data_IF_331303787423
#
_entry.id   IF_331303787423
#
_cell.length_a   1.000
_cell.length_b   1.000
_cell.length_c   1.000
_cell.angle_alpha   90.00
_cell.angle_beta   90.00
_cell.angle_gamma   90.00
#
_symmetry.space_group_name_H-M   'P 1'
#
loop_
_entity.id
_entity.type
_entity.pdbx_description
1 polymer ?
#
# COMPACT_ATOMS: atom_id res chain seq x y z
N UNK A 1 1.10 6.45 -14.29
CA UNK A 1 2.06 4.63 -13.69
C UNK A 1 2.95 4.21 -14.36
N UNK A 2 2.39 4.28 -16.34
CA UNK A 2 2.64 3.24 -16.94
C UNK A 2 4.38 3.67 -17.28
N UNK A 3 4.45 4.89 -17.38
CA UNK A 3 5.76 5.08 -17.05
C UNK A 3 6.85 4.71 -16.52
N UNK A 4 6.54 4.38 -15.13
CA UNK A 4 7.43 4.11 -13.98
C UNK A 4 7.26 1.74 -14.10
N UNK A 5 6.18 1.12 -14.87
CA UNK A 5 6.48 0.29 -15.23
C UNK A 5 7.22 0.28 -16.02
N UNK A 6 7.41 1.49 -17.40
CA UNK A 6 8.41 0.90 -18.18
C UNK A 6 9.79 1.30 -17.89
N UNK A 7 10.06 2.34 -16.63
CA UNK A 7 11.29 2.71 -16.54
C UNK A 7 11.95 1.86 -15.05
N UNK A 8 11.06 1.84 -14.10
CA UNK A 8 11.05 0.72 -13.34
C UNK A 8 11.24 -0.46 -13.42
N UNK A 9 10.00 -1.05 -14.02
CA UNK A 9 9.89 -2.83 -14.15
C UNK A 9 10.74 -2.87 -15.26
N UNK A 10 10.69 -1.98 -16.65
CA UNK A 10 11.31 -2.65 -18.11
C UNK A 10 9.82 -3.23 -19.21
N UNK A 11 8.93 -3.22 -18.61
CA UNK A 11 8.01 -3.19 -19.17
C UNK A 11 7.69 -2.50 -20.86
N UNK A 12 7.31 -2.94 -21.56
CA UNK A 12 8.17 -2.60 -23.05
C UNK A 12 6.88 -1.74 -23.47
N UNK A 13 7.15 -0.14 -23.36
CA UNK A 13 6.15 0.87 -23.67
C UNK A 13 4.71 0.99 -24.69
N UNK A 14 5.64 -0.07 -26.10
CA UNK A 14 4.22 -0.39 -26.93
C UNK A 14 3.51 -0.89 -26.26
N UNK A 15 4.08 -2.25 -25.43
CA UNK A 15 2.49 -2.90 -24.69
C UNK A 15 1.87 -2.77 -23.37
N UNK A 16 1.85 -1.17 -23.55
CA UNK A 16 1.43 -0.86 -22.12
C UNK A 16 -0.08 0.11 -22.78
N UNK A 17 -1.20 0.31 -22.26
CA UNK A 17 -2.42 0.93 -22.91
C UNK A 17 -2.98 2.01 -21.65
N UNK A 18 -2.74 3.41 -21.75
CA UNK A 18 -3.63 4.07 -20.38
C UNK A 18 -5.12 4.23 -20.61
N UNK A 19 -5.91 3.74 -20.05
CA UNK A 19 -7.27 4.15 -20.26
C UNK A 19 -8.19 4.90 -19.09
N UNK A 20 -8.77 6.08 -19.58
CA UNK A 20 -9.36 6.95 -19.17
C UNK A 20 -11.03 6.83 -19.30
N UNK A 21 -12.06 6.04 -17.93
CA UNK A 21 -13.05 5.93 -18.14
C UNK A 21 -14.33 6.93 -17.65
N UNK A 22 -14.30 7.89 -18.73
CA UNK A 22 -15.17 9.19 -18.65
C UNK A 22 -16.71 8.75 -18.26
N UNK A 23 -17.21 8.76 -17.08
CA UNK A 23 -18.67 9.03 -17.05
C UNK A 23 -18.90 10.22 -16.17
N UNK A 24 -18.38 11.53 -16.66
CA UNK A 24 -19.01 12.28 -16.00
C UNK A 24 -17.85 12.63 -14.84
N UNK A 25 -18.29 14.06 -14.12
CA UNK A 25 -17.50 14.78 -12.81
C UNK A 25 -18.19 15.56 -12.27
N UNK A 26 -18.12 15.36 -10.98
CA UNK A 26 -18.94 15.94 -9.75
C UNK A 26 -18.53 17.80 -9.28
N UNK A 27 -17.06 17.87 -9.97
CA UNK A 27 -16.43 18.80 -9.77
C UNK A 27 -16.87 19.86 -9.97
N UNK A 28 -17.40 20.91 -9.24
CA UNK A 28 -18.30 22.02 -10.11
C UNK A 28 -17.03 22.68 -10.88
N UNK A 29 -15.95 22.81 -10.51
CA UNK A 29 -14.67 23.60 -11.41
C UNK A 29 -14.67 23.47 -12.43
N UNK A 30 -14.38 22.18 -12.74
CA UNK A 30 -14.54 21.63 -14.03
C UNK A 30 -15.74 21.80 -14.97
N UNK A 31 -17.13 21.51 -14.13
CA UNK A 31 -18.09 21.40 -14.93
C UNK A 31 -18.43 23.03 -15.99
N UNK A 32 -18.22 24.48 -14.77
CA UNK A 32 -17.77 25.29 -15.68
C UNK A 32 -16.65 26.08 -15.96
N UNK A 33 -15.62 25.28 -16.64
CA UNK A 33 -14.68 25.29 -17.14
C UNK A 33 -14.57 25.54 -18.76
N UNK A 34 -14.30 26.40 -18.72
CA UNK A 34 -14.46 26.13 -20.98
C UNK A 34 -13.36 25.48 -21.66
N UNK A 35 -12.25 25.33 -21.03
CA UNK A 35 -10.92 24.35 -21.36
C UNK A 35 -10.93 22.94 -20.98
N UNK A 36 -12.33 22.80 -20.28
CA UNK A 36 -12.26 21.01 -19.57
C UNK A 36 -13.04 20.27 -21.36
N UNK A 37 -11.91 19.51 -21.03
CA UNK A 37 -12.52 18.39 -22.29
C UNK A 37 -13.06 17.28 -21.91
N UNK A 38 -13.51 17.07 -20.77
CA UNK A 38 -14.26 15.89 -20.20
C UNK A 38 -15.72 15.84 -20.89
N UNK A 39 -16.53 14.90 -20.15
CA UNK A 39 -17.97 15.00 -20.29
C UNK A 39 -18.51 16.09 -19.50
N UNK A 40 -18.82 17.26 -19.94
CA UNK A 40 -20.08 18.12 -18.83
C UNK A 40 -21.06 17.58 -18.12
N UNK A 41 -21.19 16.50 -17.41
CA UNK A 41 -22.33 15.97 -16.70
C UNK A 41 -22.06 15.39 -15.44
N UNK A 42 -22.81 15.76 -14.56
CA UNK A 42 -22.47 14.59 -13.31
C UNK A 42 -22.28 13.46 -13.44
N UNK A 43 -21.21 12.90 -12.28
CA UNK A 43 -20.88 11.42 -12.13
C UNK A 43 -22.39 10.31 -12.66
N UNK A 44 -22.63 9.44 -13.37
CA UNK A 44 -23.21 8.21 -13.66
C UNK A 44 -23.36 7.19 -12.58
N UNK A 45 -24.19 6.80 -12.18
CA UNK A 45 -23.79 6.22 -10.77
C UNK A 45 -25.18 4.72 -10.71
N UNK A 46 -24.85 3.86 -10.29
CA UNK A 46 -25.36 2.84 -9.79
C UNK A 46 -25.44 1.80 -11.01
N UNK A 47 -27.04 1.29 -11.32
CA UNK A 47 -26.53 -0.23 -12.44
C UNK A 47 -25.91 0.29 -14.16
N UNK A 48 -26.22 1.59 -14.10
CA UNK A 48 -25.77 2.02 -15.51
C UNK A 48 -24.15 2.52 -15.43
N UNK A 49 -23.65 2.62 -14.39
CA UNK A 49 -22.07 2.64 -14.05
C UNK A 49 -21.78 1.38 -14.22
N UNK A 50 -22.12 0.53 -13.62
CA UNK A 50 -21.84 -1.09 -13.83
C UNK A 50 -21.77 -1.78 -15.33
N UNK A 51 -23.12 -1.70 -15.55
CA UNK A 51 -22.91 -1.85 -17.11
C UNK A 51 -22.10 -1.49 -17.85
N UNK A 52 -21.31 -0.13 -17.77
CA UNK A 52 -20.76 0.34 -19.05
C UNK A 52 -19.22 -0.40 -18.30
N UNK A 53 -18.53 -0.20 -16.40
CA UNK A 53 -17.41 -0.90 -16.25
C UNK A 53 -17.29 -2.55 -17.30
N UNK A 54 -18.59 -3.41 -16.97
CA UNK A 54 -18.84 -4.45 -17.49
C UNK A 54 -18.29 -4.77 -19.15
N UNK A 55 -18.83 -3.80 -19.52
CA UNK A 55 -18.47 -3.63 -21.38
C UNK A 55 -17.05 -3.22 -21.26
N UNK A 56 -17.01 -2.66 -20.69
CA UNK A 56 -15.13 -2.56 -20.47
C UNK A 56 -14.31 -3.03 -20.59
N UNK A 57 -14.53 -4.34 -19.24
CA UNK A 57 -13.91 -5.32 -19.04
C UNK A 57 -14.30 -6.50 -19.54
N UNK A 58 -15.49 -6.38 -20.64
CA UNK A 58 -16.02 -7.56 -21.38
C UNK A 58 -14.83 -7.19 -23.10
N UNK A 59 -14.59 -6.21 -23.33
CA UNK A 59 -13.91 -5.82 -24.92
C UNK A 59 -12.54 -5.77 -24.12
N UNK A 60 -11.92 -5.71 -23.12
CA UNK A 60 -10.47 -5.87 -22.49
C UNK A 60 -10.19 -7.40 -22.48
N UNK A 61 -10.59 -7.96 -21.53
CA UNK A 61 -11.07 -9.90 -21.63
C UNK A 61 -10.79 -10.00 -23.80
N UNK A 62 -11.74 -9.65 -24.58
CA UNK A 62 -11.96 -10.27 -25.64
C UNK A 62 -10.65 -10.03 -26.65
N UNK A 63 -10.15 -8.65 -26.44
CA UNK A 63 -9.46 -8.11 -27.62
C UNK A 63 -7.73 -7.95 -26.42
N UNK A 64 -7.66 -8.43 -25.72
CA UNK A 64 -6.28 -8.59 -24.73
C UNK A 64 -6.27 -9.97 -23.70
N UNK A 65 -6.48 -10.37 -23.89
CA UNK A 65 -6.93 -11.77 -22.86
C UNK A 65 -6.00 -12.31 -21.63
N UNK A 66 -5.02 -11.58 -22.16
CA UNK A 66 -3.50 -11.92 -21.67
C UNK A 66 -3.08 -10.49 -21.11
N UNK A 67 -3.66 -9.19 -21.05
CA UNK A 67 -3.80 -8.47 -20.38
C UNK A 67 -3.61 -8.43 -19.08
N UNK A 68 -2.56 -7.38 -18.18
CA UNK A 68 -2.62 -7.15 -16.82
C UNK A 68 -3.98 -6.01 -16.59
N UNK A 69 -4.99 -6.05 -16.13
CA UNK A 69 -5.73 -4.74 -16.10
C UNK A 69 -4.99 -4.26 -14.33
N UNK A 70 -4.98 -3.22 -14.22
CA UNK A 70 -4.60 -2.67 -13.12
C UNK A 70 -5.80 -0.95 -12.51
N UNK A 71 -6.51 -1.19 -11.67
CA UNK A 71 -7.12 -0.40 -11.38
C UNK A 71 -6.57 0.67 -10.62
N UNK A 72 -6.57 2.00 -10.81
CA UNK A 72 -6.19 3.63 -10.44
C UNK A 72 -7.25 4.32 -10.19
N UNK A 73 -7.31 5.16 -8.82
CA UNK A 73 -7.82 6.19 -8.29
C UNK A 73 -9.33 6.21 -8.83
N UNK A 74 -9.77 4.99 -8.38
CA UNK A 74 -11.29 5.12 -8.32
C UNK A 74 -11.67 5.47 -6.21
N UNK A 75 -12.77 5.89 -6.41
CA UNK A 75 -13.67 6.28 -5.26
C UNK A 75 -13.65 4.83 -4.01
N UNK A 76 -14.00 4.96 -3.28
CA UNK A 76 -13.56 4.07 -2.47
C UNK A 76 -14.21 2.86 -2.18
N UNK A 77 -15.57 3.55 -2.42
CA UNK A 77 -16.71 2.33 -2.16
C UNK A 77 -16.58 1.36 -3.59
N UNK A 78 -16.13 2.01 -5.03
CA UNK A 78 -16.27 1.28 -6.39
C UNK A 78 -14.64 0.76 -6.07
N UNK A 79 -13.41 1.54 -5.82
CA UNK A 79 -12.32 0.83 -5.92
C UNK A 79 -12.73 -0.83 -5.74
N UNK A 80 -12.90 -0.74 -4.03
CA UNK A 80 -12.94 -2.49 -3.29
C UNK A 80 -14.18 -3.35 -4.23
N UNK A 81 -15.26 -2.62 -4.34
CA UNK A 81 -16.20 -3.29 -5.05
C UNK A 81 -15.91 -4.13 -6.52
N UNK A 82 -15.22 -3.22 -7.25
CA UNK A 82 -14.99 -3.52 -8.94
C UNK A 82 -13.93 -4.45 -8.24
N UNK A 83 -12.60 -4.16 -7.63
CA UNK A 83 -11.53 -5.11 -7.08
C UNK A 83 -12.61 -6.84 -6.95
N UNK A 84 -13.22 -6.86 -6.18
CA UNK A 84 -14.20 -8.25 -5.45
C UNK A 84 -14.72 -8.84 -6.90
N UNK A 85 -15.36 -7.91 -7.66
CA UNK A 85 -16.11 -8.36 -8.31
C UNK A 85 -15.47 -8.76 -9.46
N UNK A 86 -14.04 -8.97 -9.97
CA UNK A 86 -13.59 -9.11 -11.16
C UNK A 86 -11.98 -9.75 -10.85
N UNK A 87 -11.69 -10.05 -9.68
CA UNK A 87 -10.21 -10.33 -9.33
C UNK A 87 -10.42 -12.01 -9.53
N UNK A 88 -11.59 -12.51 -9.98
CA UNK A 88 -11.56 -14.21 -9.91
C UNK A 88 -11.61 -14.56 -11.44
N UNK A 89 -12.41 -13.32 -12.13
CA UNK A 89 -12.53 -13.40 -13.51
C UNK A 89 -11.39 -12.94 -14.60
N UNK A 90 -10.34 -12.21 -14.11
CA UNK A 90 -9.15 -12.10 -15.28
C UNK A 90 -8.34 -11.57 -14.25
N UNK A 91 -7.09 -11.35 -14.78
CA UNK A 91 -5.99 -10.66 -14.25
C UNK A 91 -5.96 -9.63 -13.82
N UNK A 92 -6.47 -9.42 -13.14
CA UNK A 92 -6.35 -7.93 -11.99
C UNK A 92 -6.28 -7.42 -10.79
N UNK A 93 -6.02 -6.20 -10.55
CA UNK A 93 -5.64 -5.76 -9.18
C UNK A 93 -5.59 -4.57 -8.96
N UNK A 94 -5.86 -3.65 -7.77
CA UNK A 94 -5.80 -2.38 -7.51
C UNK A 94 -4.53 -1.83 -6.56
N UNK A 95 -4.19 -0.83 -6.68
CA UNK A 95 -2.75 -0.58 -6.73
C UNK A 95 -2.77 0.48 -5.39
N UNK A 96 -4.23 1.42 -5.17
CA UNK A 96 -4.21 2.09 -4.28
C UNK A 96 -4.72 1.06 -2.94
N UNK A 97 -5.60 0.10 -3.39
CA UNK A 97 -5.72 -1.42 -2.17
C UNK A 97 -4.15 -2.17 -1.67
N UNK A 98 -4.22 -2.71 -2.75
CA UNK A 98 -3.23 -3.86 -2.47
C UNK A 98 -1.28 -3.69 -2.89
N UNK A 99 -1.60 -2.59 -3.80
CA UNK A 99 -0.14 -1.89 -3.92
C UNK A 99 0.17 -0.94 -2.70
N UNK A 100 -0.59 -0.31 -2.30
CA UNK A 100 -0.44 0.50 -0.72
C UNK A 100 -0.08 -0.33 0.00
N UNK A 101 -1.26 -1.55 0.33
CA UNK A 101 -0.92 -2.44 1.56
C UNK A 101 0.11 -3.14 1.49
N UNK A 102 0.85 -3.27 0.67
CA UNK A 102 2.29 -4.12 0.26
C UNK A 102 2.97 -3.32 0.15
N UNK A 103 3.41 -2.36 -0.20
CA UNK A 103 5.01 -1.00 0.02
C UNK A 103 4.68 -0.66 1.42
N UNK A 104 2.99 -0.56 2.21
CA UNK A 104 3.41 -0.47 3.34
C UNK A 104 3.91 -1.62 4.68
N UNK A 105 3.32 -2.73 4.05
CA UNK A 105 3.72 -4.08 4.83
C UNK A 105 5.73 -4.65 4.82
N UNK A 106 5.75 -4.01 3.80
CA UNK A 106 7.15 -4.19 2.99
C UNK A 106 8.50 -3.42 4.31
N UNK A 107 7.79 -2.11 4.22
CA UNK A 107 8.47 -0.83 5.17
C UNK A 107 8.11 -1.33 6.66
N UNK A 108 7.08 -1.98 6.90
CA UNK A 108 6.87 -2.32 8.68
C UNK A 108 7.48 -3.73 8.69
N UNK A 109 7.64 -4.62 8.15
CA UNK A 109 8.32 -5.76 7.98
C UNK A 109 9.76 -5.26 8.62
N UNK A 110 10.52 -4.69 7.34
CA UNK A 110 11.85 -3.91 8.08
C UNK A 110 12.09 -3.19 9.28
N UNK A 111 11.29 -2.84 9.54
CA UNK A 111 11.24 -1.68 10.64
C UNK A 111 11.42 -2.71 11.89
N UNK A 112 10.25 -4.01 12.09
CA UNK A 112 9.81 -4.94 12.96
C UNK A 112 10.67 -5.53 13.10
N UNK A 113 12.37 -5.91 12.09
CA UNK A 113 13.13 -7.23 11.82
C UNK A 113 14.22 -6.14 12.50
N UNK A 114 14.46 -4.25 12.02
CA UNK A 114 14.86 -3.69 12.95
C UNK A 114 14.93 -3.52 14.21
N UNK A 115 13.40 -3.78 14.79
CA UNK A 115 13.40 -3.86 16.52
C UNK A 115 13.61 -4.90 16.89
N UNK A 116 14.05 -5.74 16.60
CA UNK A 116 13.86 -6.92 16.41
C UNK A 116 13.00 -7.76 17.38
N UNK A 117 11.78 -7.44 16.60
CA UNK A 117 10.76 -8.04 16.86
C UNK A 117 9.66 -9.00 16.07
N UNK A 118 8.76 -9.41 16.17
CA UNK A 118 8.06 -10.25 15.20
C UNK A 118 6.39 -9.51 14.81
N UNK A 119 5.88 -10.04 13.71
CA UNK A 119 4.19 -9.56 13.40
C UNK A 119 3.62 -9.77 14.99
N UNK A 120 3.65 -11.06 15.12
CA UNK A 120 3.05 -11.34 16.33
C UNK A 120 3.08 -10.56 17.97
N UNK A 121 4.15 -9.87 17.92
CA UNK A 121 4.43 -9.45 18.64
C UNK A 121 3.92 -7.51 18.98
N UNK A 122 3.43 -7.23 17.52
CA UNK A 122 2.79 -5.93 17.21
C UNK A 122 1.63 -5.57 17.57
N UNK A 123 1.61 -4.39 18.24
CA UNK A 123 0.12 -3.60 18.47
C UNK A 123 -0.06 -2.26 17.48
N UNK A 124 -0.82 -2.18 16.87
CA UNK A 124 -1.15 -1.66 15.83
C UNK A 124 -2.30 -0.63 16.13
N UNK A 125 -1.60 1.00 15.82
CA UNK A 125 -2.97 1.63 15.85
C UNK A 125 -2.75 2.56 14.57
N UNK A 126 -4.32 2.89 13.81
CA UNK A 126 -4.27 3.76 12.64
C UNK A 126 -4.70 4.70 13.03
N UNK A 127 -4.57 5.90 12.70
CA UNK A 127 -5.35 7.05 12.35
C UNK A 127 -5.71 7.37 11.40
N UNK A 128 -7.18 7.31 10.75
CA UNK A 128 -7.58 6.60 9.77
C UNK A 128 -8.49 5.26 9.41
N UNK A 129 -9.30 5.39 8.53
CA UNK A 129 -10.22 3.51 8.38
C UNK A 129 -10.69 3.77 6.85
N UNK A 130 -10.03 3.87 5.71
CA UNK A 130 -10.04 4.25 4.68
C UNK A 130 -9.48 3.58 3.68
N UNK A 131 -9.33 3.82 2.40
CA UNK A 131 -8.68 2.64 1.72
C UNK A 131 -7.79 1.81 1.57
N UNK A 132 -6.63 2.76 1.87
CA UNK A 132 -5.27 2.76 2.67
C UNK A 132 -5.16 1.80 3.88
N UNK A 133 -5.15 2.74 5.06
CA UNK A 133 -5.42 1.99 6.30
C UNK A 133 -6.42 0.17 6.23
N UNK A 134 -7.28 0.24 5.30
CA UNK A 134 -7.96 -1.02 5.06
C UNK A 134 -7.28 -1.81 4.59
N UNK A 135 -6.40 -1.39 3.56
CA UNK A 135 -5.21 -2.29 2.48
C UNK A 135 -4.20 -2.83 3.25
N UNK A 136 -3.46 -1.69 4.32
CA UNK A 136 -2.49 -2.14 4.87
C UNK A 136 -2.87 -3.08 5.92
N UNK A 137 -4.18 -2.79 6.34
CA UNK A 137 -4.35 -3.90 7.85
C UNK A 137 -4.89 -5.43 6.88
N UNK A 138 -5.29 -5.24 6.39
CA UNK A 138 -5.58 -6.77 5.50
C UNK A 138 -3.79 -7.18 5.01
N UNK A 139 -3.38 -6.63 4.26
CA UNK A 139 -1.51 -7.01 4.18
C UNK A 139 -1.02 -7.77 5.99
N UNK A 140 -1.10 -7.05 6.23
CA UNK A 140 -0.73 -7.25 8.20
C UNK A 140 -1.21 -8.36 8.72
N UNK A 141 -2.78 -8.44 8.69
CA UNK A 141 -3.24 -9.78 9.29
C UNK A 141 -2.84 -10.93 8.08
N UNK A 142 -2.69 -11.13 6.43
CA UNK A 142 -2.24 -11.90 5.73
C UNK A 142 -0.88 -12.40 5.93
N UNK A 143 -0.32 -11.63 6.71
CA UNK A 143 1.18 -11.56 6.77
C UNK A 143 1.61 -12.82 8.50
N UNK A 144 0.75 -12.01 9.30
CA UNK A 144 0.96 -12.78 10.37
C UNK A 144 0.36 -14.02 10.67
N UNK A 145 -1.01 -14.71 9.66
CA UNK A 145 -1.11 -15.73 9.78
C UNK A 145 -0.45 -16.65 9.09
N UNK A 146 0.54 -16.25 8.17
CA UNK A 146 1.80 -16.99 7.42
C UNK A 146 2.71 -16.87 8.32
N UNK A 147 2.89 -16.18 9.73
CA UNK A 147 4.17 -16.33 11.06
C UNK A 147 3.36 -17.12 11.54
N UNK A 148 2.15 -17.90 11.56
CA UNK A 148 1.51 -18.76 12.51
C UNK A 148 0.10 -18.01 13.47
N UNK A 149 -0.23 -17.01 13.15
CA UNK A 149 -1.44 -16.70 13.88
C UNK A 149 -2.27 -17.03 13.77
N UNK A 150 -3.66 -16.95 14.44
CA UNK A 150 -4.99 -17.06 14.21
C UNK A 150 -5.50 -15.60 13.77
N UNK A 151 -6.21 -15.81 12.19
CA UNK A 151 -7.37 -14.80 11.80
C UNK A 151 -7.69 -14.01 12.91
N UNK A 152 -8.60 -14.08 13.67
CA UNK A 152 -9.09 -13.47 14.95
C UNK A 152 -8.16 -13.22 15.40
N UNK A 153 -7.10 -13.85 15.91
CA UNK A 153 -6.00 -13.15 17.14
C UNK A 153 -5.16 -11.82 15.92
N UNK A 154 -4.67 -12.19 15.00
CA UNK A 154 -4.14 -11.12 14.09
C UNK A 154 -5.26 -9.67 14.12
N UNK A 155 -6.36 -9.99 13.63
CA UNK A 155 -7.48 -9.00 13.46
C UNK A 155 -7.28 -8.18 15.06
N UNK A 156 -7.51 -9.10 16.20
CA UNK A 156 -7.48 -8.37 17.48
C UNK A 156 -6.18 -7.32 17.91
N UNK A 157 -5.21 -7.38 16.97
CA UNK A 157 -4.08 -6.49 17.33
C UNK A 157 -3.91 -5.10 16.82
N UNK A 158 -5.15 -4.80 15.77
CA UNK A 158 -5.30 -3.77 14.64
C UNK A 158 -6.63 -2.69 15.43
N UNK A 159 -6.27 -1.40 15.60
CA UNK A 159 -7.18 -0.39 16.01
C UNK A 159 -7.13 0.31 15.45
N UNK A 160 -8.32 0.81 14.81
CA UNK A 160 -8.52 2.16 13.71
C UNK A 160 -9.30 3.05 14.58
N UNK A 161 -8.86 4.26 14.15
CA UNK A 161 -8.89 5.55 14.50
C UNK A 161 -10.00 6.57 13.38
N UNK A 162 -10.94 7.26 13.20
CA UNK A 162 -11.46 7.69 12.16
C UNK A 162 -12.03 9.02 12.85
N UNK A 163 -13.01 9.42 11.55
CA UNK A 163 -13.17 11.10 12.46
C UNK A 163 -13.97 11.32 13.72
N UNK A 164 -14.37 9.97 14.03
CA UNK A 164 -15.83 9.90 15.19
C UNK A 164 -14.80 9.35 16.02
N UNK A 165 -13.53 8.66 16.05
CA UNK A 165 -12.91 8.08 17.22
C UNK A 165 -12.39 6.60 16.79
N UNK A 166 -12.30 6.05 17.91
CA UNK A 166 -12.41 4.60 18.01
C UNK A 166 -13.30 3.61 17.32
N UNK A 167 -12.79 3.04 16.28
CA UNK A 167 -13.95 1.88 15.92
C UNK A 167 -14.34 1.19 17.02
N UNK A 168 -15.73 0.75 17.29
CA UNK A 168 -15.81 0.00 18.35
C UNK A 168 -17.53 0.22 18.23
N UNK A 169 -17.70 -1.27 18.79
CA UNK A 169 -19.21 -1.84 18.59
C UNK A 169 -20.12 -0.93 19.14
N UNK A 170 -20.10 -0.11 20.35
CA UNK A 170 -20.79 1.15 20.90
C UNK A 170 -21.16 2.61 20.52
N UNK A 171 -20.64 2.58 18.80
CA UNK A 171 -20.63 4.04 18.16
C UNK A 171 -22.10 3.59 17.08
N UNK A 172 -23.04 4.36 16.90
CA UNK A 172 -23.97 3.95 16.17
C UNK A 172 -23.92 4.92 15.01
N UNK A 173 -23.11 5.55 14.47
CA UNK A 173 -22.58 5.95 13.03
C UNK A 173 -21.94 5.52 12.27
N UNK A 174 -21.55 3.79 12.54
CA UNK A 174 -20.61 2.72 11.69
C UNK A 174 -21.46 2.44 10.61
N UNK A 175 -20.69 2.69 9.38
CA UNK A 175 -21.48 2.31 8.27
C UNK A 175 -21.43 0.49 7.96
N UNK A 176 -21.96 0.13 6.75
CA UNK A 176 -21.79 -1.19 6.77
C UNK A 176 -20.52 -1.73 6.32
N UNK A 177 -19.63 -0.93 5.88
CA UNK A 177 -18.20 -1.01 5.47
C UNK A 177 -17.26 -1.35 6.39
N UNK A 178 -17.85 -0.86 8.11
CA UNK A 178 -16.69 -1.28 8.85
C UNK A 178 -16.62 -2.62 9.93
N UNK A 179 -17.30 -3.59 9.60
CA UNK A 179 -17.45 -4.86 10.39
C UNK A 179 -16.22 -5.27 10.65
N UNK A 180 -15.36 -5.74 10.24
CA UNK A 180 -13.94 -6.38 9.84
C UNK A 180 -13.17 -5.64 11.51
N UNK A 181 -13.42 -4.19 11.30
CA UNK A 181 -12.20 -3.66 12.42
C UNK A 181 -12.72 -3.10 13.57
N UNK A 182 -14.16 -3.45 14.11
CA UNK A 182 -14.76 -2.39 14.79
C UNK A 182 -14.82 -3.27 15.79
N UNK A 183 -14.06 -2.78 17.49
CA UNK A 183 -13.82 -3.60 18.53
C UNK A 183 -14.96 -3.83 19.21
N UNK A 184 -14.91 -4.98 19.89
CA UNK A 184 -15.83 -5.09 20.73
C UNK A 184 -16.18 -3.87 21.94
N UNK A 185 -17.35 -4.13 22.65
CA UNK A 185 -17.38 -2.59 23.58
C UNK A 185 -16.77 -2.97 24.50
N UNK A 186 -16.38 -4.73 25.22
CA UNK A 186 -15.97 -4.75 26.67
C UNK A 186 -14.42 -4.69 26.34
N UNK A 187 -13.94 -4.36 24.91
CA UNK A 187 -12.19 -4.47 24.93
C UNK A 187 -12.42 -2.52 25.53
N UNK A 188 -12.83 -1.99 25.61
CA UNK A 188 -12.82 -0.32 25.52
C UNK A 188 -13.77 0.13 26.25
N UNK A 189 -13.85 -0.86 27.61
CA UNK A 189 -14.82 -0.86 28.88
C UNK A 189 -13.95 -0.15 29.83
N UNK A 190 -14.56 0.91 30.86
CA UNK A 190 -13.79 1.35 31.85
C UNK A 190 -12.13 2.28 31.49
N UNK A 191 -12.30 2.16 30.28
CA UNK A 191 -11.30 2.66 29.62
C UNK A 191 -11.58 4.65 30.02
N UNK A 192 -10.22 5.40 30.76
CA UNK A 192 -10.40 6.58 31.06
C UNK A 192 -9.87 7.50 30.07
N UNK A 193 -11.26 7.81 29.37
CA UNK A 193 -11.40 8.91 28.49
C UNK A 193 -10.76 10.47 28.75
N UNK A 194 -9.96 11.19 27.48
CA UNK A 194 -9.82 12.68 28.00
C UNK A 194 -11.21 13.32 27.62
N UNK A 195 -12.41 12.71 26.85
CA UNK A 195 -13.54 13.21 26.43
C UNK A 195 -14.68 12.28 26.35
N UNK A 196 -15.49 12.37 27.56
CA UNK A 196 -16.72 11.22 27.62
C UNK A 196 -17.42 10.58 26.68
N UNK A 197 -17.14 10.00 26.14
CA UNK A 197 -18.12 9.06 25.17
C UNK A 197 -17.49 9.30 23.73
N UNK A 198 -16.30 9.89 23.48
CA UNK A 198 -15.78 10.08 22.83
C UNK A 198 -13.84 9.25 22.87
N UNK A 199 -13.70 8.23 22.18
CA UNK A 199 -12.30 7.60 22.45
C UNK A 199 -11.22 8.46 21.03
N UNK A 200 -10.70 8.57 21.81
CA UNK A 200 -10.07 9.34 21.04
C UNK A 200 -8.35 8.96 20.59
N UNK A 201 -7.54 9.49 19.81
CA UNK A 201 -6.11 8.52 19.30
C UNK A 201 -5.51 8.55 20.90
N UNK A 202 -5.44 9.68 20.91
CA UNK A 202 -4.43 9.85 22.82
C UNK A 202 -5.19 8.72 23.56
N UNK A 203 -6.65 8.34 23.41
CA UNK A 203 -6.98 7.37 24.42
C UNK A 203 -6.51 6.25 24.00
N UNK A 204 -6.70 6.19 22.79
CA UNK A 204 -6.00 4.63 22.50
C UNK A 204 -4.67 4.46 22.74
N UNK A 205 -3.85 5.25 22.09
CA UNK A 205 -2.44 5.23 22.29
C UNK A 205 -1.94 4.54 23.68
N UNK A 206 -2.56 5.58 25.02
CA UNK A 206 -2.44 5.34 26.17
C UNK A 206 -3.00 4.04 27.16
N UNK A 207 -3.81 3.27 26.25
CA UNK A 207 -4.73 2.23 26.16
C UNK A 207 -4.38 1.10 25.79
N UNK A 208 -3.98 1.12 25.09
CA UNK A 208 -3.27 -0.40 24.06
C UNK A 208 -1.66 0.00 23.55
N UNK A 209 -1.10 1.31 23.97
CA UNK A 209 0.47 1.16 23.92
C UNK A 209 0.76 0.25 23.03
N UNK A 210 0.61 0.65 21.58
CA UNK A 210 1.16 0.69 20.63
C UNK A 210 2.72 0.61 20.21
N UNK A 211 2.98 -0.29 19.57
CA UNK A 211 4.20 -0.76 18.88
C UNK A 211 4.72 -0.05 17.40
N UNK A 212 3.31 0.05 16.77
CA UNK A 212 2.80 0.39 15.50
C UNK A 212 2.02 1.60 15.42
N UNK A 213 2.46 3.26 15.08
CA UNK A 213 0.88 3.75 14.77
C UNK A 213 1.84 4.37 13.12
N UNK A 214 0.42 3.85 12.59
CA UNK A 214 -0.14 4.40 11.55
C UNK A 214 -1.29 5.49 10.67
N UNK A 215 -0.60 7.03 10.67
CA UNK A 215 -1.41 7.59 9.67
C UNK A 215 -1.67 7.60 8.14
N UNK A 216 -3.38 7.49 8.17
CA UNK A 216 -3.63 7.80 6.57
C UNK A 216 -4.87 8.79 6.69
N UNK A 217 -5.21 9.76 7.20
CA UNK A 217 -6.35 10.29 7.70
C UNK A 217 -6.18 11.75 7.03
N UNK A 218 -5.21 12.44 6.61
CA UNK A 218 -4.70 13.53 5.89
C UNK A 218 -4.94 14.74 6.94
N UNK A 219 -4.53 14.41 8.49
CA UNK A 219 -5.07 15.11 9.30
C UNK A 219 -3.21 15.45 9.65
N UNK A 220 -3.08 16.70 8.95
CA UNK A 220 -1.52 17.20 9.35
C UNK A 220 -1.81 17.96 10.92
N UNK A 221 -0.38 16.98 11.54
CA UNK A 221 -0.41 17.43 13.03
C UNK A 221 -1.04 16.49 14.25
N UNK A 222 -1.40 15.48 13.10
CA UNK A 222 -2.40 14.46 14.39
C UNK A 222 -1.65 13.78 15.63
N UNK A 223 -0.65 13.58 15.03
CA UNK A 223 0.63 12.70 15.50
C UNK A 223 1.08 13.95 16.30
N UNK A 224 0.72 14.38 17.89
CA UNK A 224 1.43 15.32 18.61
C UNK A 224 2.47 14.75 19.36
N UNK A 225 3.33 15.54 19.80
CA UNK A 225 4.37 15.29 20.64
C UNK A 225 3.73 14.58 22.28
N UNK A 226 2.85 14.60 22.68
CA UNK A 226 2.41 14.21 23.92
C UNK A 226 1.82 12.35 23.22
N UNK A 227 1.17 12.38 22.49
CA UNK A 227 1.19 10.83 21.81
C UNK A 227 2.35 10.22 21.28
N UNK A 228 3.25 11.04 20.70
CA UNK A 228 3.92 10.04 20.43
C UNK A 228 5.20 9.70 21.29
N UNK A 229 5.48 10.92 22.54
CA UNK A 229 6.01 10.53 23.73
C UNK A 229 5.24 9.37 24.82
N UNK A 230 4.16 9.01 24.17
CA UNK A 230 3.46 7.99 25.83
C UNK A 230 3.94 6.79 25.09
N UNK A 231 3.84 6.76 23.33
CA UNK A 231 3.82 5.96 22.76
C UNK A 231 5.26 5.27 22.80
N UNK A 232 6.03 6.35 23.18
CA UNK A 232 7.15 5.73 23.42
C UNK A 232 8.25 5.48 24.29
N UNK A 233 7.11 5.73 25.55
CA UNK A 233 7.50 4.87 26.68
C UNK A 233 7.74 3.49 26.99
N UNK A 234 6.76 3.20 26.14
CA UNK A 234 6.00 1.57 26.13
C UNK A 234 6.61 0.35 25.23
N UNK A 235 7.40 1.21 24.61
CA UNK A 235 8.50 0.23 23.18
C UNK A 235 10.43 1.20 22.89
N UNK A 236 10.54 0.65 22.76
CA UNK A 236 12.32 0.43 22.45
C UNK A 236 12.22 1.51 21.72
N UNK A 237 11.51 0.85 20.52
CA UNK A 237 11.94 1.45 19.08
C UNK A 237 10.45 1.36 18.31
N UNK A 238 9.93 2.83 18.61
CA UNK A 238 8.62 3.06 17.73
C UNK A 238 8.46 3.25 16.21
N UNK A 239 7.47 2.45 15.67
CA UNK A 239 7.30 2.58 14.76
C UNK A 239 6.36 3.43 14.02
N UNK A 240 7.15 4.26 13.43
CA UNK A 240 5.96 5.75 13.39
C UNK A 240 5.65 5.81 11.78
N UNK A 241 4.82 5.73 10.73
CA UNK A 241 4.45 5.77 9.70
C UNK A 241 3.42 6.99 9.03
N UNK A 242 3.64 8.02 9.52
CA UNK A 242 2.88 9.13 8.78
C UNK A 242 2.82 8.86 7.10
N UNK A 243 1.62 8.48 6.61
CA UNK A 243 1.64 7.91 5.58
C UNK A 243 0.81 9.21 4.04
N UNK A 244 -0.08 9.95 4.84
CA UNK A 244 -0.81 11.28 4.31
C UNK A 244 -0.26 11.92 3.09
N UNK A 245 -0.58 11.95 1.93
CA UNK A 245 0.16 12.96 1.00
C UNK A 245 -0.56 13.70 0.59
N UNK A 246 0.09 15.26 -0.09
CA UNK A 246 0.73 15.87 -0.18
C UNK A 246 1.78 15.61 1.42
N UNK A 247 3.16 16.16 1.29
CA UNK A 247 3.82 16.44 2.97
C UNK A 247 2.87 17.41 3.28
N UNK A 248 1.82 18.43 2.90
CA UNK A 248 1.28 19.57 4.14
C UNK A 248 0.15 18.80 5.00
N UNK A 249 -0.11 17.49 4.27
CA UNK A 249 -1.22 16.24 4.84
C UNK A 249 -0.63 15.20 5.92
N UNK A 250 0.63 15.08 5.92
CA UNK A 250 1.60 14.48 6.45
C UNK A 250 0.60 14.44 8.17
N UNK A 251 0.48 13.24 8.95
CA UNK A 251 0.52 13.42 10.55
C UNK A 251 1.41 14.18 11.47
N UNK A 252 2.70 13.71 11.11
CA UNK A 252 3.68 14.39 11.59
C UNK A 252 4.78 14.72 10.75
N UNK A 253 5.90 15.65 11.06
CA UNK A 253 7.35 15.62 10.45
C UNK A 253 8.13 14.98 10.85
N UNK A 254 8.83 14.08 10.30
CA UNK A 254 9.76 13.12 10.28
C UNK A 254 11.05 14.03 11.88
N UNK A 255 11.33 15.08 11.55
CA UNK A 255 11.98 15.58 12.44
C UNK A 255 12.09 16.00 14.12
N UNK A 256 10.56 15.91 14.12
CA UNK A 256 10.38 16.25 15.25
C UNK A 256 9.44 14.48 15.78
N UNK A 257 9.09 14.01 14.76
CA UNK A 257 9.22 12.03 15.05
C UNK A 257 10.97 12.12 16.01
N UNK A 258 11.54 12.00 15.08
CA UNK A 258 12.97 11.82 15.77
C UNK A 258 13.56 12.34 17.02
N UNK A 259 13.08 13.69 17.23
CA UNK A 259 13.20 14.73 18.31
C UNK A 259 12.10 14.21 19.89
N UNK A 260 11.46 13.75 19.66
CA UNK A 260 10.34 13.50 20.50
C UNK A 260 10.61 12.17 21.20
N UNK A 261 11.06 10.90 20.29
CA UNK A 261 11.83 9.68 20.65
C UNK A 261 12.71 9.29 20.68
N UNK A 262 13.82 11.09 20.94
CA UNK A 262 15.19 10.32 21.31
C UNK A 262 16.46 9.64 20.41
N UNK A 263 15.70 9.94 19.02
CA UNK A 263 16.35 9.05 17.65
C UNK A 263 15.80 7.70 17.20
N UNK A 264 15.21 6.88 18.24
CA UNK A 264 14.29 5.94 18.28
C UNK A 264 13.54 5.54 17.42
N UNK A 265 12.55 6.36 17.32
CA UNK A 265 11.66 6.16 16.15
C UNK A 265 12.10 5.87 14.65
N UNK A 266 11.54 4.40 14.07
CA UNK A 266 11.89 3.86 12.72
C UNK A 266 10.14 4.49 12.03
N UNK A 267 10.73 5.85 10.96
CA UNK A 267 10.33 6.73 10.68
C UNK A 267 9.75 6.02 8.74
N UNK A 268 8.77 6.27 8.19
CA UNK A 268 9.08 6.60 6.86
C UNK A 268 7.58 6.80 6.35
N UNK A 269 7.37 7.77 5.54
CA UNK A 269 6.45 8.85 4.76
C UNK A 269 6.03 8.48 3.26
N UNK A 270 4.82 8.83 3.49
CA UNK A 270 4.08 8.67 1.97
C UNK A 270 4.45 9.49 1.58
N UNK A 271 4.78 10.85 1.68
CA UNK A 271 5.77 12.09 0.98
C UNK A 271 7.27 11.69 0.98
N UNK A 272 7.90 12.71 0.01
CA UNK A 272 9.56 12.62 0.93
C UNK A 272 9.75 13.44 1.23
N UNK A 273 10.64 13.48 2.60
CA UNK A 273 11.13 14.59 3.36
C UNK A 273 12.20 14.38 2.95
N UNK A 274 13.43 15.86 3.06
CA UNK A 274 15.02 15.72 3.27
C UNK A 274 15.15 14.72 4.43
N UNK A 275 16.80 14.62 4.48
CA UNK A 275 17.18 13.48 5.39
C UNK A 275 16.77 14.38 6.80
N UNK A 276 16.89 13.74 8.12
CA UNK A 276 17.20 14.66 9.25
C UNK A 276 17.94 14.30 9.89
N UNK A 277 19.21 15.51 9.92
CA UNK A 277 20.17 15.66 11.39
C UNK A 277 19.92 15.24 12.75
N UNK A 278 20.49 13.96 13.12
CA UNK A 278 19.87 14.10 14.25
C UNK A 278 21.71 13.90 15.00
N UNK A 279 21.70 13.87 16.02
CA UNK A 279 23.04 13.24 17.03
C UNK A 279 24.30 13.32 15.79
N UNK A 280 24.56 14.43 15.11
CA UNK A 280 25.63 14.19 14.29
C UNK A 280 25.60 13.23 13.15
N UNK A 281 24.62 13.13 12.72
CA UNK A 281 24.12 11.66 11.38
C UNK A 281 22.95 12.56 10.46
N UNK A 282 23.03 12.16 9.61
CA UNK A 282 21.84 12.58 8.74
C UNK A 282 20.93 11.46 8.21
N UNK A 283 19.86 11.09 9.05
CA UNK A 283 18.86 9.81 8.78
C UNK A 283 18.15 10.34 8.11
N UNK A 284 18.05 9.46 6.88
CA UNK A 284 17.12 9.00 5.58
C UNK A 284 15.77 8.75 5.80
N UNK A 285 14.89 8.97 5.34
CA UNK A 285 14.02 9.02 6.09
C UNK A 285 13.06 8.57 4.81
N UNK A 286 12.65 7.14 4.73
CA UNK A 286 12.33 5.75 4.19
C UNK A 286 10.85 6.27 3.35
N UNK A 287 10.52 6.41 1.49
CA UNK A 287 9.39 6.75 1.42
C UNK A 287 8.52 5.21 1.17
N UNK A 288 7.72 5.30 1.00
CA UNK A 288 6.53 4.21 1.15
C UNK A 288 5.79 4.74 -0.01
N UNK A 289 6.62 4.26 -1.36
CA UNK A 289 6.04 4.75 -2.39
C UNK A 289 5.59 3.54 -3.24
N UNK A 290 4.45 3.21 -3.28
CA UNK A 290 3.16 1.91 -4.20
C UNK A 290 5.18 1.68 -5.83
N UNK A 291 5.61 3.11 -6.51
CA UNK A 291 6.67 2.74 -7.28
C UNK A 291 7.81 1.28 -7.16
N UNK A 292 7.77 1.02 -5.72
CA UNK A 292 8.49 -0.44 -5.50
C UNK A 292 7.79 -1.51 -5.48
N UNK A 293 6.87 -1.51 -5.64
CA UNK A 293 5.71 -2.94 -6.06
C UNK A 293 4.91 -3.13 -7.31
N UNK A 294 4.35 -2.07 -7.42
CA UNK A 294 3.32 -2.55 -9.28
C UNK A 294 3.95 -2.73 -9.58
N UNK A 295 5.19 -2.19 -10.50
CA UNK A 295 5.74 -2.30 -11.34
C UNK A 295 6.95 -4.35 -11.42
N UNK A 296 7.09 -3.94 -10.08
CA UNK A 296 7.68 -5.82 -9.67
C UNK A 296 6.42 -6.60 -9.91
N UNK A 297 5.29 -6.57 -9.98
CA UNK A 297 3.79 -6.82 -9.21
C UNK A 297 4.07 -7.45 -11.36
N UNK A 298 3.75 -6.37 -11.89
CA UNK A 298 3.54 -6.80 -13.09
C UNK A 298 4.45 -7.47 -14.02
N UNK A 299 5.23 -7.03 -13.62
CA UNK A 299 6.35 -7.82 -14.34
C UNK A 299 6.09 -9.24 -14.10
N UNK A 300 6.18 -9.96 -12.70
CA UNK A 300 6.27 -11.26 -12.32
C UNK A 300 4.98 -11.87 -13.09
N UNK A 301 4.02 -11.02 -13.00
CA UNK A 301 2.76 -11.57 -13.70
C UNK A 301 2.60 -11.49 -14.95
N UNK A 302 3.28 -10.64 -15.81
CA UNK A 302 3.54 -10.86 -17.22
C UNK A 302 4.69 -11.56 -17.49
N UNK A 303 5.65 -12.14 -17.15
CA UNK A 303 6.55 -13.09 -17.22
C UNK A 303 6.68 -14.58 -16.93
N UNK A 304 5.73 -14.72 -16.34
CA UNK A 304 5.08 -16.00 -15.81
C UNK A 304 3.86 -16.52 -16.45
N UNK A 305 3.10 -15.51 -17.26
CA UNK A 305 1.66 -15.91 -18.02
C UNK A 305 1.32 -16.03 -16.71
N UNK A 306 0.85 -15.31 -15.89
CA UNK A 306 -0.33 -15.84 -14.46
C UNK A 306 -1.34 -15.50 -14.68
N UNK A 307 -2.36 -16.67 -14.71
CA UNK A 307 -3.85 -16.50 -14.78
C UNK A 307 -4.68 -15.25 -14.31
N UNK A 308 -4.01 -14.83 -12.96
CA UNK A 308 -4.89 -14.08 -11.88
C UNK A 308 -3.59 -13.54 -10.89
N UNK A 309 -3.93 -12.17 -10.33
CA UNK A 309 -3.36 -11.74 -8.95
C UNK A 309 -4.04 -12.08 -8.08
N UNK A 310 -3.28 -13.06 -6.91
CA UNK A 310 -3.72 -13.31 -5.77
C UNK A 310 -3.11 -12.40 -4.84
N UNK A 311 -3.19 -12.33 -3.15
CA UNK A 311 -3.51 -11.63 -2.57
C UNK A 311 -1.92 -12.24 -1.59
N UNK A 312 -1.36 -13.28 -1.83
CA UNK A 312 -0.23 -13.65 -1.68
C UNK A 312 0.74 -13.69 -2.33
N UNK A 313 0.70 -12.92 -3.51
CA UNK A 313 1.54 -12.45 -4.74
C UNK A 313 2.19 -10.71 -3.98
N UNK A 314 1.45 -10.11 -3.24
CA UNK A 314 1.44 -8.98 -2.55
C UNK A 314 2.37 -9.33 -1.53
N UNK A 315 1.74 -9.97 -0.76
CA UNK A 315 2.90 -10.49 0.34
C UNK A 315 4.27 -11.14 0.27
N UNK A 316 4.35 -11.53 -0.82
CA UNK A 316 5.89 -12.20 -1.69
C UNK A 316 6.45 -11.06 -1.62
N UNK A 317 5.72 -9.95 -2.41
CA UNK A 317 6.08 -8.69 -3.09
C UNK A 317 6.67 -7.64 -2.13
N UNK A 318 5.79 -7.85 -1.06
CA UNK A 318 6.09 -7.32 0.32
C UNK A 318 7.35 -7.64 1.58
N UNK A 319 7.47 -9.01 1.32
CA UNK A 319 8.67 -9.88 1.84
C UNK A 319 10.20 -9.89 0.68
N UNK A 320 9.59 -9.34 -0.71
CA UNK A 320 11.38 -9.16 -1.29
C UNK A 320 11.19 -7.88 -1.02
N UNK A 321 10.71 -6.58 -0.98
CA UNK A 321 11.14 -5.45 -0.87
C UNK A 321 11.63 -5.18 0.43
N UNK A 322 10.85 -5.71 1.48
CA UNK A 322 11.82 -5.49 2.91
C UNK A 322 12.86 -6.20 2.99
N UNK A 323 13.78 -7.56 1.92
CA UNK A 323 14.68 -7.97 2.32
C UNK A 323 15.84 -7.16 1.56
N UNK A 324 15.28 -6.36 0.82
CA UNK A 324 16.12 -5.31 0.21
C UNK A 324 16.62 -4.47 1.05
N UNK A 325 16.09 -3.68 2.15
CA UNK A 325 15.30 -2.56 2.59
C UNK A 325 17.15 -2.12 3.21
N UNK A 326 17.37 -0.76 3.12
CA UNK A 326 19.16 -0.88 3.39
C UNK A 326 19.54 -0.95 5.10
N UNK A 327 17.95 -1.06 5.89
CA UNK A 327 17.91 -0.72 7.19
C UNK A 327 18.36 -2.22 7.85
N UNK A 328 17.79 -3.24 7.01
CA UNK A 328 18.65 -4.55 7.65
C UNK A 328 19.78 -5.18 7.93
N UNK A 329 20.73 -4.18 7.12
CA UNK A 329 22.41 -4.21 7.07
C UNK A 329 22.91 -3.07 8.23
N UNK A 330 22.57 -1.99 7.81
CA UNK A 330 22.44 -0.91 8.80
C UNK A 330 21.28 -0.38 9.65
N UNK A 331 20.93 -0.65 10.83
CA UNK A 331 19.78 0.02 11.68
C UNK A 331 19.46 1.29 11.56
N UNK A 332 20.18 2.17 11.66
CA UNK A 332 20.49 3.46 11.07
C UNK A 332 20.08 3.85 9.47
N UNK A 333 20.17 3.29 8.25
CA UNK A 333 19.58 3.32 7.19
C UNK A 333 18.35 3.55 6.99
N UNK A 334 17.99 3.79 5.86
CA UNK A 334 16.43 4.15 5.44
C UNK A 334 15.72 2.59 5.31
N UNK A 335 14.36 2.83 5.55
CA UNK A 335 14.03 1.31 6.02
C UNK A 335 13.38 1.38 3.80
N UNK A 336 13.60 1.90 3.31
CA UNK A 336 13.23 1.75 1.96
C UNK A 336 14.78 1.65 1.14
N UNK A 337 14.90 0.49 0.14
CA UNK A 337 15.64 1.22 -0.97
C UNK A 337 15.38 2.64 -1.51
N UNK A 338 17.07 2.99 -2.60
CA UNK A 338 16.82 4.29 -3.01
C UNK A 338 15.91 3.82 -4.25
N UNK A 339 15.03 5.15 -4.87
CA UNK A 339 14.26 5.06 -6.54
C UNK A 339 15.35 4.67 -7.23
N UNK A 340 16.76 5.28 -7.34
CA UNK A 340 17.24 4.81 -8.24
C UNK A 340 18.19 3.06 -8.72
N UNK A 341 17.82 2.40 -7.83
CA UNK A 341 17.60 1.23 -7.54
C UNK A 341 16.38 0.27 -8.08
N UNK A 342 15.33 1.45 -8.45
CA UNK A 342 13.97 1.00 -8.71
C UNK A 342 14.20 -0.51 -9.75
N UNK A 343 14.88 -0.27 -11.01
CA UNK A 343 15.16 -1.83 -11.73
C UNK A 343 15.11 -2.79 -10.88
N UNK A 344 16.21 -2.67 -10.76
CA UNK A 344 16.93 -4.35 -9.66
C UNK A 344 15.83 -4.48 -8.74
N UNK A 345 15.15 -3.65 -7.48
CA UNK A 345 14.40 -3.84 -7.25
C UNK A 345 12.95 -4.57 -7.56
N UNK A 346 12.76 -3.74 -8.93
CA UNK A 346 11.30 -4.19 -9.36
C UNK A 346 12.01 -6.10 -9.95
N UNK A 347 12.81 -6.08 -10.71
CA UNK A 347 13.31 -7.50 -11.02
C UNK A 347 13.17 -8.69 -9.69
N UNK A 348 13.42 -8.50 -8.47
CA UNK A 348 13.65 -9.06 -7.25
C UNK A 348 12.25 -9.47 -6.73
N UNK A 349 11.31 -8.21 -6.52
CA UNK A 349 9.92 -7.95 -6.58
C UNK A 349 9.17 -9.44 -7.21
N UNK A 350 9.81 -9.35 -8.92
CA UNK A 350 8.78 -10.07 -10.39
C UNK A 350 9.23 -11.55 -9.61
N UNK A 351 10.46 -11.55 -9.13
CA UNK A 351 10.98 -13.26 -8.94
C UNK A 351 10.24 -14.07 -7.72
N UNK A 352 9.97 -13.43 -6.64
CA UNK A 352 9.00 -13.17 -5.98
C UNK A 352 7.92 -13.69 -6.25
N UNK A 353 7.56 -12.92 -6.64
CA UNK A 353 5.39 -12.68 -6.92
C UNK A 353 5.42 -14.00 -7.79
N UNK A 354 6.66 -14.30 -8.78
CA UNK A 354 6.41 -15.01 -9.89
C UNK A 354 6.18 -16.79 -9.08
N UNK A 355 7.52 -16.53 -8.03
CA UNK A 355 7.52 -17.77 -7.53
C UNK A 355 6.41 -17.96 -6.62
N UNK A 356 5.70 -17.33 -6.18
CA UNK A 356 4.13 -17.75 -5.58
C UNK A 356 3.37 -17.69 -6.58
N UNK A 357 3.13 -17.21 -7.38
CA UNK A 357 2.08 -17.66 -8.43
C UNK A 357 2.77 -19.28 -9.17
N UNK A 358 3.49 -19.85 -9.06
CA UNK A 358 3.59 -21.20 -9.49
C UNK A 358 3.59 -21.69 -8.41
N UNK A 359 3.52 -21.54 -7.29
CA UNK A 359 3.89 -22.14 -6.00
C UNK A 359 2.23 -22.09 -5.90
N UNK A 360 0.97 -21.26 -6.04
CA UNK A 360 -0.37 -21.35 -5.65
C UNK A 360 -0.64 -21.96 -7.04
N UNK A 361 0.18 -22.76 -8.21
CA UNK A 361 -0.34 -22.98 -9.42
C UNK A 361 -1.61 -22.30 -10.12
N UNK A 362 -1.12 -20.88 -10.26
CA UNK A 362 -1.47 -19.55 -11.11
C UNK A 362 -1.14 -19.38 -11.83
N UNK A 363 0.33 -19.99 -12.37
CA UNK A 363 1.04 -19.98 -13.48
C UNK A 363 2.11 -21.13 -13.44
N UNK A 364 2.51 -21.45 -14.31
CA UNK A 364 3.20 -23.12 -14.86
C UNK A 364 4.30 -22.89 -14.12
N UNK A 365 4.99 -24.21 -13.38
CA UNK A 365 5.88 -24.11 -12.65
C UNK A 365 7.47 -24.74 -13.02
N UNK A 366 8.10 -23.57 -12.96
CA UNK A 366 9.54 -23.71 -13.36
C UNK A 366 10.61 -24.00 -12.47
N UNK A 367 11.89 -24.42 -13.00
CA UNK A 367 12.59 -24.12 -11.95
C UNK A 367 13.74 -22.25 -11.79
N UNK A 368 14.05 -22.03 -10.33
CA UNK A 368 14.56 -20.70 -9.99
C UNK A 368 15.22 -20.18 -11.40
N UNK A 369 16.15 -20.55 -12.05
CA UNK A 369 16.86 -20.35 -12.57
C UNK A 369 15.56 -19.88 -14.24
N UNK A 370 15.07 -20.75 -14.80
CA UNK A 370 14.26 -20.68 -15.66
C UNK A 370 13.31 -19.05 -15.43
N UNK A 371 12.81 -19.20 -14.21
CA UNK A 371 12.16 -18.21 -13.78
C UNK A 371 12.65 -16.65 -13.81
N UNK A 372 13.89 -16.69 -13.78
CA UNK A 372 14.95 -16.09 -13.64
C UNK A 372 15.20 -15.35 -15.22
N UNK A 373 15.61 -16.23 -15.82
CA UNK A 373 15.33 -15.99 -17.98
C UNK A 373 14.34 -15.33 -18.26
N UNK A 374 12.87 -16.49 -18.11
CA UNK A 374 11.50 -15.57 -18.43
C UNK A 374 11.55 -13.82 -17.42
N UNK A 375 11.81 -13.37 -16.58
CA UNK A 375 11.71 -12.21 -15.98
C UNK A 375 12.65 -11.35 -16.75
N UNK A 376 14.04 -11.91 -17.33
CA UNK A 376 14.81 -10.86 -17.86
C UNK A 376 15.03 -11.05 -18.74
N UNK A 377 14.07 -11.70 -20.12
CA UNK A 377 13.97 -11.45 -21.13
C UNK A 377 12.44 -10.55 -21.50
N UNK A 378 11.71 -10.09 -20.34
CA UNK A 378 10.49 -9.52 -20.26
C UNK A 378 10.97 -8.39 -19.75
N UNK A 379 11.96 -7.77 -19.21
CA UNK A 379 12.88 -6.49 -18.98
C UNK A 379 13.51 -5.50 -20.24
N UNK A 380 12.58 -5.18 -21.14
CA UNK A 380 12.74 -4.15 -21.90
C UNK A 380 13.54 -3.29 -21.92
N UNK A 381 14.95 -2.69 -22.61
CA UNK A 381 15.87 -2.15 -22.34
C UNK A 381 15.70 -0.68 -23.63
N UNK A 382 16.28 0.33 -22.30
CA UNK A 382 16.06 1.83 -24.12
C UNK A 382 17.41 2.07 -24.75
N UNK A 383 17.45 0.81 -25.89
CA UNK A 383 18.42 0.54 -26.61
C UNK A 383 17.73 1.02 -28.42
N UNK A 384 18.39 1.75 -28.66
CA UNK A 384 17.78 2.26 -30.02
C UNK A 384 17.95 0.62 -31.08
N UNK A 385 17.14 0.01 -31.41
CA UNK A 385 16.87 -1.08 -32.64
C UNK A 385 17.71 -0.51 -33.80
N UNK A 386 18.04 -1.85 -34.02
CA UNK A 386 19.13 -1.78 -35.28
C UNK A 386 17.96 -1.72 -36.36
N UNK A 387 18.28 -0.28 -36.89
CA UNK A 387 17.19 0.17 -38.34
C UNK A 387 17.56 -0.87 -39.42
N UNK A 388 16.99 -1.68 -40.77
CA UNK A 388 17.47 -1.98 -41.84
C UNK A 388 16.61 -1.50 -42.62
N UNK A 389 17.49 -0.72 -43.79
CA UNK A 389 17.12 -0.27 -44.73
C UNK A 389 16.27 -1.24 -45.58
N UNK A 390 14.71 -0.63 -45.99
CA UNK A 390 14.02 -1.58 -46.65
C UNK A 390 13.95 -1.43 -48.40
N UNK A 391 14.81 -0.47 -48.50
CA UNK A 391 15.36 -0.09 -49.92
C UNK A 391 16.77 -1.26 -50.16
N UNK A 392 16.19 -2.04 -50.83
CA UNK A 392 16.91 -2.65 -51.45
C UNK A 392 16.97 -3.30 -53.01
#
# INVERSE_FOLDING_TARGET
KLALYTAGAGIHPATTLPVLLDVGTDNQELLTDPLYLGWRHPRVRGAEYDAFIDEFVAGVRRHFPRAVLQWEDFASANAARLLARYRNDLCTFNDDIQGTGAVALAGLLAAVNVAGTTLAEQRIVFLGAGQAATGIAEQLVAAMIREGLGEEEARATIWMVDIGGLLHAGRADLGQAAPLWVQPRERVAGWELTQPGHIRLEDVVRQVRPTILIGTAAAPGAFTEDIVREMARHVARPIIFPLSNPTSKSEAVPAALLAWTAGRALVATGSPFPAVPYDGRAIHIGQCNNAFIFPGVGLGVVATGARRVSDGMFVAAAQALSALSPARRDPTASLFPALDDLREVSRQVALAVGAEAQRVGLAEATGAEELARRIDATMWRPDYPPLRSVLG
#
